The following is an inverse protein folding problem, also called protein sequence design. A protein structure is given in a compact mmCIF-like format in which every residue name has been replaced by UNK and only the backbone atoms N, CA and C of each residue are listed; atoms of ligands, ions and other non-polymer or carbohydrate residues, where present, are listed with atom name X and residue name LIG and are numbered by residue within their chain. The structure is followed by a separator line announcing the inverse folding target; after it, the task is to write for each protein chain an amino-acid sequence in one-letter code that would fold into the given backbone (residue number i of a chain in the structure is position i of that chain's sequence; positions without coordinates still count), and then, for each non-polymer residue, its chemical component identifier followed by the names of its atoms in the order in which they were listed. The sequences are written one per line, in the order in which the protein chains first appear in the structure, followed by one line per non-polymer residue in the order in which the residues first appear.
data_IF_936177690730
#
_entry.id   IF_936177690730
#
_cell.length_a   1.000
_cell.length_b   1.000
_cell.length_c   1.000
_cell.angle_alpha   90.00
_cell.angle_beta   90.00
_cell.angle_gamma   90.00
#
_symmetry.space_group_name_H-M   'P 1'
#
loop_
_entity.id
_entity.type
_entity.pdbx_description
1 polymer ?
#
# COMPACT_ATOMS: atom_id res chain seq x y z
N UNK A 1 43.50 60.24 -28.19
CA UNK A 1 44.47 59.50 -28.79
C UNK A 1 45.25 58.63 -27.46
N UNK A 2 44.15 57.61 -27.36
CA UNK A 2 44.66 56.39 -26.47
C UNK A 2 43.67 55.40 -26.76
N UNK A 3 44.41 54.22 -27.21
CA UNK A 3 43.35 52.80 -27.22
C UNK A 3 43.65 52.12 -25.72
N UNK A 4 42.60 51.32 -26.25
CA UNK A 4 42.18 50.24 -24.69
C UNK A 4 41.82 49.05 -25.80
N UNK A 5 43.27 48.08 -25.14
CA UNK A 5 43.47 47.12 -26.22
C UNK A 5 42.41 45.53 -25.32
N UNK A 6 42.36 44.58 -26.40
CA UNK A 6 41.73 43.64 -26.13
C UNK A 6 41.89 42.81 -25.31
N UNK A 7 41.18 42.26 -24.21
CA UNK A 7 42.05 41.47 -23.39
C UNK A 7 40.66 40.12 -23.73
N UNK A 8 40.77 39.58 -24.76
CA UNK A 8 40.10 38.04 -24.66
C UNK A 8 40.05 37.29 -23.29
N UNK A 9 39.28 37.46 -22.83
CA UNK A 9 38.90 36.33 -21.59
C UNK A 9 38.16 34.94 -22.57
N UNK A 10 39.27 33.62 -22.65
CA UNK A 10 38.23 32.42 -23.45
C UNK A 10 37.39 32.46 -21.91
N UNK A 11 36.30 32.79 -21.72
CA UNK A 11 34.88 31.87 -20.83
C UNK A 11 34.96 30.49 -21.90
N UNK A 12 35.42 29.45 -21.45
CA UNK A 12 34.77 28.14 -22.40
C UNK A 12 33.20 27.69 -22.04
N UNK A 13 33.02 28.20 -23.63
CA UNK A 13 31.29 27.80 -23.28
C UNK A 13 31.60 25.88 -23.12
N UNK A 14 31.44 25.90 -21.84
CA UNK A 14 30.46 24.83 -21.26
C UNK A 14 29.32 24.11 -21.92
N UNK A 15 29.59 23.59 -23.42
CA UNK A 15 28.22 22.97 -24.17
C UNK A 15 27.59 22.65 -23.84
N UNK A 16 26.34 23.03 -23.24
CA UNK A 16 25.00 22.49 -22.55
C UNK A 16 24.82 21.17 -23.24
N UNK A 17 24.43 20.03 -22.59
CA UNK A 17 24.04 18.58 -23.54
C UNK A 17 23.17 19.41 -24.45
N UNK A 18 22.95 18.80 -24.96
CA UNK A 18 22.18 18.74 -26.32
C UNK A 18 21.63 17.92 -26.64
N UNK A 19 19.94 17.69 -25.72
CA UNK A 19 19.17 17.01 -25.30
C UNK A 19 18.46 16.33 -26.93
N UNK A 20 19.35 15.72 -27.63
CA UNK A 20 18.68 14.25 -29.02
C UNK A 20 18.01 13.43 -28.86
N UNK A 21 16.75 13.96 -28.50
CA UNK A 21 16.22 12.29 -29.69
C UNK A 21 15.30 11.38 -28.63
N UNK A 22 14.09 11.90 -28.69
CA UNK A 22 12.29 10.67 -28.40
C UNK A 22 12.54 9.57 -27.92
N UNK A 23 13.82 9.04 -28.59
CA UNK A 23 14.26 7.46 -28.43
C UNK A 23 15.45 7.19 -27.24
N UNK A 24 15.55 8.07 -26.41
CA UNK A 24 16.31 8.38 -25.31
C UNK A 24 15.12 7.85 -24.13
N UNK A 25 14.28 8.87 -24.23
CA UNK A 25 12.94 8.46 -23.06
C UNK A 25 12.30 7.19 -23.32
N UNK A 26 12.07 6.98 -24.51
CA UNK A 26 11.98 5.31 -24.67
C UNK A 26 12.06 4.59 -24.23
N UNK A 27 13.13 4.38 -24.01
CA UNK A 27 14.30 3.57 -23.63
C UNK A 27 14.22 3.85 -22.66
N UNK A 28 14.37 4.59 -21.45
CA UNK A 28 14.39 4.96 -19.73
C UNK A 28 13.06 4.70 -19.88
N UNK A 29 11.96 4.96 -20.45
CA UNK A 29 10.36 4.21 -19.81
C UNK A 29 10.76 2.81 -20.16
N UNK A 30 10.92 2.43 -21.31
CA UNK A 30 10.95 0.95 -21.44
C UNK A 30 11.58 0.67 -20.77
N UNK A 31 13.16 1.08 -20.33
CA UNK A 31 13.85 -0.30 -19.01
C UNK A 31 13.28 0.07 -17.49
N UNK A 32 12.59 1.52 -17.02
CA UNK A 32 11.70 1.17 -15.99
C UNK A 32 10.63 0.35 -15.75
N UNK A 33 10.01 0.27 -16.89
CA UNK A 33 8.97 -0.66 -17.24
C UNK A 33 9.12 -2.40 -17.09
N UNK A 34 10.47 -2.30 -17.94
CA UNK A 34 11.03 -3.80 -17.39
C UNK A 34 11.58 -4.38 -16.54
N UNK A 35 12.05 -3.50 -15.41
CA UNK A 35 12.42 -3.66 -14.43
C UNK A 35 11.73 -4.65 -13.41
N UNK A 36 12.46 -5.54 -13.32
CA UNK A 36 11.55 -6.59 -12.06
C UNK A 36 10.96 -6.44 -11.15
N UNK A 37 9.85 -6.70 -10.93
CA UNK A 37 9.79 -6.06 -9.01
C UNK A 37 10.45 -6.44 -7.99
N UNK A 38 11.04 -5.56 -6.86
CA UNK A 38 11.98 -5.82 -5.90
C UNK A 38 11.03 -7.53 -5.35
N UNK A 39 12.12 -8.77 -4.94
CA UNK A 39 11.91 -9.88 -4.39
C UNK A 39 11.47 -9.62 -3.37
N UNK A 40 9.91 -9.15 -3.17
CA UNK A 40 9.18 -9.53 -2.18
C UNK A 40 7.59 -9.90 -2.21
N UNK A 41 7.34 -11.38 -2.25
CA UNK A 41 5.95 -11.64 -2.40
C UNK A 41 5.63 -11.92 -3.46
N UNK A 42 5.55 -13.17 -4.00
CA UNK A 42 4.32 -14.18 -4.91
C UNK A 42 2.77 -13.15 -3.99
N UNK A 43 2.36 -12.74 -4.83
CA UNK A 43 0.66 -12.65 -4.94
C UNK A 43 0.02 -13.83 -4.49
N UNK A 44 0.28 -14.88 -5.23
CA UNK A 44 -0.77 -15.71 -5.67
C UNK A 44 -0.78 -16.72 -4.49
N UNK A 45 0.29 -16.39 -2.85
CA UNK A 45 -0.16 -17.32 -1.90
C UNK A 45 -1.85 -16.99 -1.81
N UNK A 46 -2.12 -16.07 -1.17
CA UNK A 46 -3.55 -15.84 -0.44
C UNK A 46 -4.69 -15.84 -1.19
N UNK A 47 -4.57 -16.60 -2.67
CA UNK A 47 -6.01 -16.91 -3.36
C UNK A 47 -6.23 -18.44 -3.21
N UNK A 48 -4.79 -19.61 -2.45
CA UNK A 48 -4.91 -20.97 -3.01
C UNK A 48 -4.79 -21.80 -2.05
N UNK A 49 -5.25 -21.39 -0.49
CA UNK A 49 -5.52 -21.89 0.34
C UNK A 49 -7.29 -22.41 0.86
N UNK A 50 -7.76 -22.71 -0.18
CA UNK A 50 -8.77 -23.75 -0.10
C UNK A 50 -8.89 -25.07 -1.62
N UNK A 51 -7.59 -25.72 -1.14
CA UNK A 51 -7.34 -27.06 -1.40
C UNK A 51 -6.04 -27.43 -1.51
N UNK A 52 -6.02 -28.15 -0.50
CA UNK A 52 -4.73 -29.55 -0.87
C UNK A 52 -5.49 -30.84 -0.01
N UNK A 53 -5.22 -32.02 -1.18
CA UNK A 53 -5.62 -33.31 -0.97
C UNK A 53 -4.57 -33.48 -0.24
N UNK A 54 -4.35 -34.69 1.11
CA UNK A 54 -4.25 -35.44 2.13
C UNK A 54 -2.93 -36.12 1.50
N UNK A 55 -1.41 -35.62 2.42
CA UNK A 55 -0.40 -36.82 2.58
C UNK A 55 -0.08 -36.75 4.20
N UNK A 56 0.43 -37.71 4.22
CA UNK A 56 -0.15 -38.91 5.40
C UNK A 56 1.49 -38.63 6.32
N UNK A 57 1.21 -38.09 8.10
CA UNK A 57 1.96 -38.28 9.34
C UNK A 57 3.06 -38.92 8.91
N UNK A 58 4.27 -38.94 8.93
CA UNK A 58 5.47 -39.61 9.25
C UNK A 58 5.80 -39.76 11.17
N UNK A 59 5.79 -41.31 11.36
CA UNK A 59 5.65 -41.81 12.53
C UNK A 59 7.24 -41.61 13.13
N UNK A 60 7.53 -41.80 13.92
CA UNK A 60 9.12 -41.68 14.93
C UNK A 60 10.05 -41.17 14.89
N UNK A 61 10.46 -40.35 15.97
CA UNK A 61 11.95 -40.26 16.06
C UNK A 61 12.91 -41.75 16.86
N UNK A 62 14.14 -41.52 16.37
CA UNK A 62 14.93 -42.32 16.67
C UNK A 62 15.88 -41.64 18.21
N UNK A 63 15.75 -42.43 19.25
CA UNK A 63 16.88 -42.22 20.21
C UNK A 63 18.21 -42.71 19.58
N UNK A 64 19.02 -41.85 20.18
CA UNK A 64 20.28 -42.30 19.97
C UNK A 64 21.47 -41.93 21.33
N UNK A 65 21.53 -42.78 21.72
CA UNK A 65 22.97 -42.38 23.25
C UNK A 65 24.25 -41.83 22.74
N UNK A 66 24.98 -40.55 23.74
CA UNK A 66 25.21 -40.43 24.50
C UNK A 66 27.40 -41.14 23.79
N UNK A 67 27.77 -39.78 23.37
CA UNK A 67 29.09 -40.01 23.97
C UNK A 67 29.55 -38.33 24.46
N UNK A 68 29.64 -39.01 25.65
CA UNK A 68 30.87 -38.64 26.30
C UNK A 68 31.97 -37.45 26.13
N UNK A 69 32.06 -36.08 26.80
CA UNK A 69 33.24 -35.18 26.85
C UNK A 69 33.77 -35.14 28.40
N UNK A 70 34.36 -35.22 28.92
CA UNK A 70 34.47 -35.35 30.44
C UNK A 70 35.46 -34.49 30.47
N UNK A 71 36.12 -33.40 31.35
CA UNK A 71 36.35 -32.44 32.18
C UNK A 71 36.93 -30.90 32.17
N UNK A 72 36.43 -30.06 32.68
CA UNK A 72 37.61 -29.10 33.12
C UNK A 72 36.56 -28.57 34.77
N UNK A 73 37.70 -28.67 35.59
CA UNK A 73 36.62 -28.72 36.79
C UNK A 73 37.07 -27.40 37.46
N UNK A 74 37.06 -26.56 38.26
CA UNK A 74 36.86 -25.76 39.72
C UNK A 74 36.05 -26.44 40.69
N UNK A 75 36.92 -26.54 42.09
CA UNK A 75 36.68 -26.51 43.97
C UNK A 75 35.66 -25.85 43.79
N UNK A 76 35.07 -26.33 44.95
CA UNK A 76 35.44 -26.20 46.10
C UNK A 76 34.55 -27.25 47.44
N UNK A 77 34.77 -27.63 48.34
CA UNK A 77 34.81 -28.23 49.24
C UNK A 77 32.82 -28.47 50.50
N UNK A 78 33.02 -29.19 50.44
CA UNK A 78 32.50 -29.39 51.79
C UNK A 78 30.61 -28.80 52.19
N UNK A 79 29.56 -29.59 53.34
CA UNK A 79 30.01 -30.40 53.94
C UNK A 79 28.87 -31.83 54.50
N UNK A 80 29.09 -32.51 55.21
CA UNK A 80 28.34 -33.43 55.26
C UNK A 80 27.11 -33.67 56.35
N UNK A 81 26.16 -34.60 56.16
CA UNK A 81 24.78 -34.41 57.23
C UNK A 81 24.00 -35.57 56.78
N UNK A 82 24.72 -36.77 57.57
CA UNK A 82 23.84 -38.09 57.31
C UNK A 82 22.25 -37.94 58.60
N UNK A 83 21.49 -38.41 58.11
CA UNK A 83 20.09 -39.34 58.60
C UNK A 83 19.21 -39.86 58.06
N UNK A 84 19.25 -41.21 57.84
CA UNK A 84 18.43 -42.31 58.40
C UNK A 84 17.34 -42.10 58.43
N UNK A 85 16.78 -43.09 58.07
CA UNK A 85 14.74 -44.01 58.10
C UNK A 85 13.83 -43.42 58.16
N UNK A 86 13.08 -43.89 57.71
CA UNK A 86 11.64 -43.40 57.69
C UNK A 86 10.68 -44.31 56.61
N UNK A 87 10.16 -45.20 56.46
CA UNK A 87 9.15 -45.76 55.20
C UNK A 87 7.89 -44.88 55.39
N UNK A 88 7.48 -44.29 54.82
CA UNK A 88 5.68 -44.36 54.68
C UNK A 88 5.34 -44.26 52.92
N UNK A 89 5.09 -45.12 52.72
CA UNK A 89 4.35 -45.08 51.29
C UNK A 89 2.75 -44.45 51.36
N UNK A 90 2.92 -43.16 50.85
CA UNK A 90 1.75 -42.34 50.74
C UNK A 90 1.19 -42.23 49.47
N UNK A 91 -0.33 -42.68 48.39
CA UNK A 91 -1.52 -43.05 47.62
C UNK A 91 -1.18 -42.28 46.82
N UNK A 92 -0.43 -42.86 45.20
CA UNK A 92 -0.57 -42.40 44.08
C UNK A 92 -1.95 -40.83 43.98
N UNK A 93 -2.18 -39.83 43.78
CA UNK A 93 -2.61 -38.75 43.72
C UNK A 93 -3.26 -38.65 42.28
N UNK A 94 -4.27 -38.83 42.15
CA UNK A 94 -5.24 -38.80 40.87
C UNK A 94 -4.43 -38.01 39.71
N UNK A 95 -4.04 -37.89 38.45
CA UNK A 95 -3.98 -37.42 37.71
C UNK A 95 -4.99 -36.31 37.31
N UNK A 96 -5.21 -35.42 38.10
CA UNK A 96 -5.99 -34.06 37.63
C UNK A 96 -5.38 -33.60 36.08
N UNK A 97 -5.87 -33.68 35.15
CA UNK A 97 -5.72 -33.27 33.89
C UNK A 97 -5.49 -31.87 34.10
N UNK A 98 -4.26 -31.52 33.24
CA UNK A 98 -3.88 -29.78 33.55
C UNK A 98 -5.26 -28.98 32.65
N UNK A 99 -5.27 -28.20 33.87
CA UNK A 99 -6.51 -26.99 33.13
C UNK A 99 -6.76 -26.71 31.77
N UNK A 100 -7.36 -27.28 30.83
CA UNK A 100 -7.49 -26.64 29.01
C UNK A 100 -7.16 -24.84 29.31
N UNK A 101 -6.43 -24.41 28.96
CA UNK A 101 -6.46 -23.00 28.64
C UNK A 101 -6.97 -22.72 27.62
N UNK A 102 -8.47 -22.34 27.36
CA UNK A 102 -9.11 -21.94 26.13
C UNK A 102 -8.04 -21.15 25.16
N UNK A 103 -7.52 -21.80 24.05
CA UNK A 103 -6.80 -21.28 22.87
C UNK A 103 -7.79 -19.88 22.10
N UNK A 104 -8.39 -18.88 22.77
CA UNK A 104 -8.46 -17.54 22.46
C UNK A 104 -7.20 -17.44 21.36
N UNK A 105 -6.98 -18.36 20.79
CA UNK A 105 -6.33 -18.15 19.39
C UNK A 105 -7.51 -17.46 18.57
N UNK A 106 -7.63 -16.24 18.68
CA UNK A 106 -8.76 -15.29 17.66
C UNK A 106 -7.63 -15.77 16.79
N UNK A 107 -8.22 -16.09 15.31
CA UNK A 107 -7.16 -16.11 13.71
C UNK A 107 -6.79 -14.73 13.99
N UNK A 108 -5.81 -14.40 13.17
CA UNK A 108 -5.16 -13.84 13.07
C UNK A 108 -5.98 -12.80 12.15
N UNK A 109 -6.20 -11.01 12.23
CA UNK A 109 -6.93 -10.70 11.56
C UNK A 109 -6.62 -10.85 10.56
N UNK A 110 -8.09 -11.09 9.48
CA UNK A 110 -7.66 -11.63 7.88
C UNK A 110 -6.91 -9.99 7.54
N UNK A 111 -5.87 -9.96 6.32
CA UNK A 111 -5.30 -9.22 5.79
C UNK A 111 -6.16 -8.19 5.25
N UNK A 112 -6.16 -6.94 5.92
CA UNK A 112 -7.22 -6.09 5.07
C UNK A 112 -6.49 -5.29 3.63
N UNK A 113 -7.17 -5.39 2.50
CA UNK A 113 -6.40 -4.48 1.78
C UNK A 113 -6.19 -3.23 1.82
N UNK A 114 -4.93 -2.89 0.73
CA UNK A 114 -4.23 -1.90 1.45
C UNK A 114 -4.62 -0.93 -0.11
N UNK A 115 -5.04 0.18 0.17
CA UNK A 115 -6.00 1.09 -0.96
C UNK A 115 -4.68 1.94 -1.16
N UNK A 116 -4.21 2.27 -2.59
CA UNK A 116 -3.50 3.87 -3.17
C UNK A 116 -5.01 4.80 -2.78
N UNK A 117 -4.93 5.99 -2.83
CA UNK A 117 -5.97 6.68 -3.22
C UNK A 117 -5.43 7.75 -4.06
N UNK A 118 -5.75 7.95 -5.31
CA UNK A 118 -5.03 9.07 -6.18
C UNK A 118 -5.44 10.32 -6.68
N UNK A 119 -5.52 11.02 -6.31
CA UNK A 119 -6.55 12.51 -6.86
C UNK A 119 -6.10 13.40 -7.34
N UNK A 120 -6.54 13.96 -8.83
CA UNK A 120 -6.34 14.59 -9.47
C UNK A 120 -7.73 16.00 -9.23
N UNK A 121 -7.17 17.25 -8.56
CA UNK A 121 -7.44 17.67 -7.19
C UNK A 121 -7.96 18.70 -8.07
N UNK A 122 -8.07 19.05 -9.42
CA UNK A 122 -8.76 19.90 -10.11
C UNK A 122 -9.67 19.24 -11.36
N UNK A 123 -10.04 18.17 -11.14
CA UNK A 123 -10.80 17.94 -11.83
C UNK A 123 -11.95 17.21 -11.09
N UNK A 124 -11.40 17.07 -9.88
CA UNK A 124 -12.80 16.58 -8.66
C UNK A 124 -12.95 17.19 -7.86
N UNK A 125 -14.80 17.55 -7.75
CA UNK A 125 -15.61 18.18 -6.95
C UNK A 125 -15.00 18.02 -5.50
N UNK A 126 -14.85 19.12 -4.54
CA UNK A 126 -13.79 18.83 -3.32
C UNK A 126 -15.54 18.34 -2.43
N UNK A 127 -16.65 18.42 -2.37
CA UNK A 127 -17.59 17.95 -1.62
C UNK A 127 -17.65 16.75 -1.94
N UNK A 128 -16.69 15.81 -2.52
CA UNK A 128 -17.03 14.53 -2.94
C UNK A 128 -16.18 13.53 -2.21
N UNK A 129 -14.93 14.10 -1.13
CA UNK A 129 -13.97 13.52 -0.83
C UNK A 129 -14.42 13.04 0.52
N UNK A 130 -15.20 13.64 1.36
CA UNK A 130 -15.67 12.80 2.68
C UNK A 130 -16.49 11.98 2.50
N UNK A 131 -17.73 11.47 1.25
CA UNK A 131 -18.20 10.44 0.83
C UNK A 131 -17.19 9.31 -0.01
N UNK A 132 -16.48 9.92 -0.73
CA UNK A 132 -15.07 8.55 -1.11
C UNK A 132 -14.22 8.25 0.18
N UNK A 133 -13.95 8.88 0.89
CA UNK A 133 -13.17 8.37 1.77
C UNK A 133 -13.79 7.11 2.97
N UNK A 134 -15.32 7.52 2.63
CA UNK A 134 -16.35 6.83 3.97
C UNK A 134 -16.88 5.41 3.03
N UNK A 135 -16.59 5.62 1.50
CA UNK A 135 -16.84 4.36 0.57
C UNK A 135 -15.83 3.27 0.64
N UNK A 136 -14.67 3.98 0.59
CA UNK A 136 -13.39 3.89 0.52
C UNK A 136 -12.89 2.63 1.78
N UNK A 137 -13.56 3.11 3.10
CA UNK A 137 -12.92 2.29 4.77
C UNK A 137 -13.93 1.06 4.25
N UNK A 138 -14.48 1.22 3.79
CA UNK A 138 -15.52 0.10 3.53
C UNK A 138 -15.04 -1.36 2.66
N UNK A 139 -14.05 -0.71 2.07
CA UNK A 139 -13.27 -1.70 0.75
C UNK A 139 -11.56 -2.19 1.33
N UNK A 140 -11.44 -0.99 2.24
CA UNK A 140 -10.36 -1.70 2.95
C UNK A 140 -9.44 -0.55 3.82
N UNK A 141 -7.98 -0.53 3.95
CA UNK A 141 -7.38 0.50 4.38
C UNK A 141 -7.03 1.55 3.81
N UNK A 142 -6.81 2.51 3.38
CA UNK A 142 -6.16 3.68 2.61
C UNK A 142 -4.95 4.34 3.38
N UNK A 143 -3.77 3.40 2.24
CA UNK A 143 -2.23 3.60 3.23
C UNK A 143 -1.46 4.39 2.72
N UNK A 144 -1.75 5.02 1.48
CA UNK A 144 -1.38 6.09 0.12
C UNK A 144 -2.48 7.04 0.14
N UNK A 145 -2.15 8.10 0.05
CA UNK A 145 -3.44 8.90 -0.10
C UNK A 145 -2.59 10.32 -0.43
N UNK A 146 -2.80 10.65 -2.12
CA UNK A 146 -2.25 11.78 -2.81
C UNK A 146 -3.21 12.75 -3.48
N UNK A 147 -3.16 14.20 -3.57
CA UNK A 147 -3.68 14.78 -4.04
C UNK A 147 -2.38 15.54 -5.48
N UNK A 148 -2.60 16.01 -6.88
CA UNK A 148 -2.15 16.25 -7.64
C UNK A 148 -2.86 17.24 -8.22
N UNK A 149 -1.99 18.16 -8.14
CA UNK A 149 -2.46 19.94 -8.63
C UNK A 149 -1.46 21.08 -8.45
N UNK A 150 -1.33 22.19 -9.46
CA UNK A 150 -0.87 23.04 -9.38
C UNK A 150 -1.48 23.64 -7.68
N UNK A 151 -1.03 23.59 -6.19
CA UNK A 151 -1.32 23.98 -5.37
C UNK A 151 -1.09 25.57 -4.99
N UNK A 152 -0.55 26.39 -6.00
CA UNK A 152 -0.65 27.75 -6.17
C UNK A 152 -2.00 28.04 -6.26
N UNK A 153 -2.69 27.69 -7.34
CA UNK A 153 -3.42 28.02 -7.89
C UNK A 153 -4.94 28.54 -7.07
N UNK A 154 -5.48 30.32 -7.34
CA UNK A 154 -6.40 30.20 -6.13
C UNK A 154 -7.91 29.30 -6.07
N UNK A 155 -8.21 28.42 -7.22
CA UNK A 155 -9.02 27.86 -6.79
C UNK A 155 -9.25 26.14 -6.13
N UNK A 156 -7.85 26.21 -5.67
CA UNK A 156 -7.57 25.38 -5.20
C UNK A 156 -8.03 25.62 -3.44
N UNK A 157 -8.36 26.76 -3.09
CA UNK A 157 -8.51 27.17 -1.53
C UNK A 157 -9.13 26.18 -0.88
N UNK A 158 -10.24 25.84 -1.69
CA UNK A 158 -11.46 24.40 -1.21
C UNK A 158 -10.91 23.30 -0.57
N UNK A 159 -9.81 22.64 -1.31
CA UNK A 159 -9.03 21.45 -1.14
C UNK A 159 -7.80 21.41 -0.13
N UNK A 160 -7.66 22.91 0.27
CA UNK A 160 -6.19 22.45 1.46
C UNK A 160 -7.21 22.17 2.56
N UNK A 161 -8.42 22.72 3.33
CA UNK A 161 -8.54 21.74 4.50
C UNK A 161 -9.23 20.37 4.54
N UNK A 162 -10.01 19.85 2.72
CA UNK A 162 -9.13 18.71 2.72
C UNK A 162 -8.08 17.70 3.24
N UNK A 163 -7.17 18.12 2.52
CA UNK A 163 -5.60 17.64 2.81
C UNK A 163 -5.68 17.06 3.98
N UNK A 164 -5.94 18.41 4.48
CA UNK A 164 -5.07 18.48 6.28
C UNK A 164 -6.47 17.33 7.27
N UNK A 165 -7.42 17.33 6.86
CA UNK A 165 -8.43 16.85 7.31
C UNK A 165 -8.39 14.94 7.30
N UNK A 166 -8.12 15.03 5.86
CA UNK A 166 -8.34 13.83 5.23
C UNK A 166 -6.21 12.94 5.16
N UNK A 167 -5.55 13.72 5.60
CA UNK A 167 -4.03 13.75 5.58
C UNK A 167 -3.75 13.09 4.11
N UNK A 168 -4.48 13.81 3.33
CA UNK A 168 -3.93 13.30 2.30
C UNK A 168 -2.89 14.42 1.92
N UNK A 169 -1.68 13.45 0.94
CA UNK A 169 -0.27 14.04 0.68
C UNK A 169 -0.50 15.63 -0.29
N UNK A 170 -0.12 16.52 -0.18
CA UNK A 170 -0.25 16.81 -1.35
C UNK A 170 0.75 17.11 -2.51
N UNK A 171 0.93 16.70 -3.69
CA UNK A 171 1.97 16.40 -4.55
C UNK A 171 1.69 17.76 -5.39
N UNK A 172 2.80 18.28 -5.56
CA UNK A 172 2.69 19.85 -6.16
C UNK A 172 3.94 19.75 -7.60
N UNK A 173 3.35 20.23 -8.74
CA UNK A 173 3.90 20.46 -9.98
C UNK A 173 3.79 22.55 -10.34
N UNK A 174 4.25 22.92 -11.18
CA UNK A 174 4.11 24.06 -11.64
C UNK A 174 3.45 24.16 -12.49
N UNK A 175 2.29 24.82 -12.77
CA UNK A 175 1.57 24.88 -14.10
C UNK A 175 1.62 26.47 -14.33
N UNK A 176 3.00 27.27 -15.55
CA UNK A 176 2.55 28.24 -15.95
C UNK A 176 1.14 29.00 -16.70
N UNK A 177 0.59 28.16 -17.48
CA UNK A 177 -0.50 28.50 -17.82
C UNK A 177 -1.54 27.06 -17.93
N UNK A 178 -2.80 27.42 -17.59
CA UNK A 178 -4.09 26.99 -17.99
C UNK A 178 -4.38 25.63 -17.00
N UNK A 179 -5.67 25.99 -16.69
CA UNK A 179 -6.42 24.77 -16.00
C UNK A 179 -6.11 23.34 -16.47
N UNK A 180 -5.74 23.54 -18.02
CA UNK A 180 -6.27 22.33 -18.83
C UNK A 180 -4.46 21.27 -18.83
N UNK A 181 -3.65 21.96 -19.05
CA UNK A 181 -2.44 21.72 -18.66
C UNK A 181 -1.65 21.05 -17.48
N UNK A 182 -2.47 22.17 -16.14
CA UNK A 182 -2.72 21.60 -15.12
C UNK A 182 -3.03 20.28 -14.29
N UNK A 183 -4.13 20.16 -15.02
CA UNK A 183 -4.65 19.23 -15.33
C UNK A 183 -4.09 17.56 -16.18
N UNK A 184 -3.39 17.76 -17.33
CA UNK A 184 -2.40 16.83 -17.88
C UNK A 184 -1.42 17.05 -17.22
N UNK A 185 -0.76 17.53 -16.26
CA UNK A 185 0.47 17.26 -15.71
C UNK A 185 0.42 16.62 -14.32
N UNK A 186 -1.02 16.79 -13.77
CA UNK A 186 -2.00 16.04 -12.61
C UNK A 186 -1.74 14.67 -13.10
N UNK A 187 -2.13 14.60 -14.00
CA UNK A 187 -2.44 12.81 -14.80
C UNK A 187 -1.17 12.20 -14.67
N UNK A 188 0.01 12.91 -15.40
CA UNK A 188 1.14 12.31 -15.55
C UNK A 188 1.44 11.89 -14.51
N UNK A 189 2.17 12.73 -13.20
CA UNK A 189 2.84 12.36 -12.14
C UNK A 189 1.80 11.50 -11.33
N UNK A 190 0.18 11.47 -11.23
CA UNK A 190 -0.24 10.39 -11.00
C UNK A 190 -0.21 9.13 -11.22
N UNK A 191 0.07 9.28 -12.66
CA UNK A 191 0.08 7.79 -13.34
C UNK A 191 1.71 6.95 -13.04
N UNK A 192 2.84 8.29 -13.42
CA UNK A 192 3.76 7.68 -12.45
C UNK A 192 3.72 6.54 -11.44
N UNK A 193 3.23 7.37 -10.22
CA UNK A 193 3.17 7.72 -8.78
C UNK A 193 2.44 5.97 -9.02
N UNK A 194 1.03 5.97 -9.80
CA UNK A 194 0.35 4.65 -9.70
C UNK A 194 1.29 3.78 -9.95
N UNK A 195 1.98 3.45 -10.75
CA UNK A 195 2.83 2.34 -11.07
C UNK A 195 3.73 1.92 -10.35
N UNK A 196 4.93 3.25 -9.94
CA UNK A 196 5.31 2.95 -8.92
C UNK A 196 5.05 2.38 -7.51
N UNK A 197 4.27 2.59 -7.06
CA UNK A 197 3.06 1.96 -5.92
C UNK A 197 2.38 0.25 -6.17
N UNK A 198 2.17 0.20 -7.30
CA UNK A 198 1.64 -0.85 -8.17
C UNK A 198 2.58 -1.64 -8.10
N UNK A 199 4.19 -1.95 -8.98
CA UNK A 199 5.46 -2.64 -8.40
C UNK A 199 6.18 -2.76 -7.16
N UNK A 200 5.60 -2.12 -6.30
CA UNK A 200 6.83 -1.69 -5.22
C UNK A 200 5.94 -3.11 -4.16
N UNK A 201 4.69 -3.39 -4.69
CA UNK A 201 3.65 -4.16 -3.96
C UNK A 201 3.43 -3.82 -2.41
N UNK A 202 3.15 -2.07 -2.12
CA UNK A 202 2.96 -1.14 -1.52
C UNK A 202 1.78 -1.48 -1.06
N UNK A 203 0.49 -1.70 -1.97
CA UNK A 203 -1.07 -1.83 -2.38
C UNK A 203 -1.40 -2.49 -3.12
N UNK A 204 -2.61 -2.90 -2.45
CA UNK A 204 -3.74 -4.16 -3.81
C UNK A 204 -4.06 -3.59 -4.51
N UNK A 205 -4.66 -2.69 -4.01
CA UNK A 205 -5.62 -1.50 -5.08
C UNK A 205 -5.16 -0.49 -5.39
N UNK A 206 -5.42 0.38 -6.40
CA UNK A 206 -5.06 1.79 -6.94
C UNK A 206 -6.85 2.01 -7.02
N UNK A 207 -6.60 3.64 -6.65
CA UNK A 207 -8.03 4.30 -6.96
C UNK A 207 -7.79 5.81 -7.09
N UNK A 208 -8.23 5.80 -8.44
CA UNK A 208 -7.72 6.66 -9.71
C UNK A 208 -8.87 7.44 -9.33
N UNK A 209 -8.57 9.01 -9.03
CA UNK A 209 -9.95 9.77 -8.77
C UNK A 209 -9.84 11.41 -9.63
N UNK A 210 -10.59 11.37 -10.23
CA UNK A 210 -10.54 12.71 -11.59
C UNK A 210 -11.15 12.42 -12.51
N UNK A 211 -10.29 12.49 -14.13
CA UNK A 211 -10.94 12.76 -15.25
C UNK A 211 -10.26 11.46 -15.65
N UNK A 212 -10.79 10.02 -15.08
CA UNK A 212 -10.06 8.71 -15.79
C UNK A 212 -10.29 8.28 -17.06
N UNK A 213 -10.77 9.36 -17.91
CA UNK A 213 -11.33 9.02 -19.45
C UNK A 213 -10.53 8.58 -20.22
N UNK A 214 -9.19 9.75 -20.40
CA UNK A 214 -8.24 9.74 -20.85
C UNK A 214 -7.53 7.96 -20.17
N UNK A 215 -7.29 7.24 -19.21
CA UNK A 215 -6.21 6.61 -18.71
C UNK A 215 -6.26 5.18 -18.61
N UNK A 216 -7.16 4.65 -20.13
CA UNK A 216 -7.39 2.76 -20.51
C UNK A 216 -5.70 2.28 -20.29
N UNK A 217 -5.08 2.95 -21.38
CA UNK A 217 -3.50 2.11 -20.88
C UNK A 217 -2.64 2.03 -19.55
N UNK A 218 -3.49 2.87 -18.70
CA UNK A 218 -2.61 2.63 -17.18
C UNK A 218 -3.46 2.05 -16.67
N UNK A 219 -5.15 1.92 -16.79
CA UNK A 219 -5.55 0.59 -15.76
C UNK A 219 -5.17 -0.46 -16.57
N UNK A 220 -5.42 -0.34 -17.86
CA UNK A 220 -4.77 -1.75 -18.39
C UNK A 220 -3.49 -2.03 -17.70
N UNK A 221 -2.06 -1.15 -17.54
CA UNK A 221 -1.12 -1.65 -16.97
C UNK A 221 -0.92 -2.46 -15.26
N UNK A 222 -1.99 -1.60 -14.80
CA UNK A 222 -2.15 -1.72 -13.74
C UNK A 222 -2.76 -2.96 -13.26
N UNK A 223 -3.66 -3.17 -14.33
CA UNK A 223 -4.23 -4.29 -13.76
C UNK A 223 -3.59 -6.07 -14.37
N UNK A 224 -2.59 -5.40 -15.65
CA UNK A 224 -1.82 -6.58 -15.88
C UNK A 224 -0.87 -6.58 -15.23
N UNK A 225 -0.29 -6.51 -13.93
CA UNK A 225 0.64 -6.33 -13.02
C UNK A 225 -0.40 -7.23 -11.63
N UNK A 226 -1.24 -7.38 -11.98
CA UNK A 226 -1.87 -8.15 -10.66
C UNK A 226 -2.64 -6.90 -9.47
N UNK A 227 -3.04 -6.31 -10.24
CA UNK A 227 -3.24 -4.34 -8.88
C UNK A 227 -5.38 -4.32 -9.19
N UNK A 228 -6.29 -4.17 -8.35
CA UNK A 228 -7.37 -3.92 -8.90
C UNK A 228 -7.50 -2.33 -8.77
N UNK A 229 -7.94 -2.34 -9.62
CA UNK A 229 -8.35 -0.99 -9.87
C UNK A 229 -9.83 -0.14 -9.88
N UNK A 230 -10.07 0.91 -8.91
CA UNK A 230 -11.07 1.32 -9.15
C UNK A 230 -10.68 2.91 -9.50
N UNK A 231 -11.96 2.91 -10.26
CA UNK A 231 -11.50 4.75 -10.76
C UNK A 231 -13.14 5.40 -10.70
N UNK A 232 -12.54 6.38 -9.93
CA UNK A 232 -13.88 7.54 -9.55
C UNK A 232 -13.90 8.90 -10.69
N UNK A 233 -14.86 8.77 -10.96
CA UNK A 233 -15.20 10.45 -11.88
C UNK A 233 -16.50 10.43 -12.13
N UNK A 234 -16.52 11.33 -13.29
CA UNK A 234 -17.88 11.76 -13.94
C UNK A 234 -18.73 10.79 -14.61
N UNK A 235 -20.50 10.98 -14.32
CA UNK A 235 -21.15 10.11 -15.56
C UNK A 235 -20.76 10.17 -16.83
N UNK A 236 -20.18 11.16 -17.92
CA UNK A 236 -19.72 11.12 -18.84
C UNK A 236 -18.29 10.57 -19.15
N UNK A 237 -17.97 9.78 -17.87
CA UNK A 237 -16.64 8.91 -18.38
C UNK A 237 -17.09 7.65 -19.11
N UNK A 238 -16.34 7.82 -20.30
CA UNK A 238 -16.20 6.62 -21.36
C UNK A 238 -16.15 5.12 -21.14
N UNK A 239 -17.42 4.77 -21.58
CA UNK A 239 -16.97 2.94 -21.30
C UNK A 239 -16.21 2.17 -21.32
N UNK A 240 -15.18 2.60 -22.25
CA UNK A 240 -14.05 1.88 -22.02
C UNK A 240 -13.24 2.06 -20.85
N UNK A 241 -13.19 3.07 -20.04
CA UNK A 241 -12.44 2.91 -18.68
C UNK A 241 -13.19 2.47 -17.66
N UNK A 242 -14.41 2.68 -17.50
CA UNK A 242 -15.50 1.69 -16.66
C UNK A 242 -15.35 0.23 -16.48
N UNK A 243 -15.08 0.04 -18.14
CA UNK A 243 -15.35 -1.59 -18.63
C UNK A 243 -13.63 -2.17 -18.15
N UNK A 244 -12.74 -1.35 -18.04
CA UNK A 244 -11.40 -1.73 -17.75
C UNK A 244 -10.87 -1.65 -16.22
N UNK A 245 -11.88 -0.73 -15.91
CA UNK A 245 -11.75 -1.09 -13.61
C UNK A 245 -12.47 -2.04 -13.52
N UNK A 246 -11.67 -2.35 -12.43
CA UNK A 246 -12.71 -3.55 -11.59
C UNK A 246 -14.03 -3.34 -10.77
N UNK A 247 -13.81 -1.59 -10.41
CA UNK A 247 -15.17 -0.85 -10.09
C UNK A 247 -14.69 0.09 -11.05
N UNK A 248 -16.09 1.06 -10.82
CA UNK A 248 -16.75 2.67 -11.21
C UNK A 248 -17.29 3.26 -10.30
N UNK A 249 -17.17 4.20 -9.89
CA UNK A 249 -17.58 5.05 -8.57
C UNK A 249 -17.98 6.73 -9.62
N UNK A 250 -19.03 6.64 -9.33
CA UNK A 250 -19.90 8.26 -10.22
C UNK A 250 -19.50 9.34 -8.63
N UNK A 251 -18.96 10.36 -9.07
CA UNK A 251 -18.74 11.22 -8.25
C UNK A 251 -20.45 12.21 -7.47
N UNK A 252 -21.06 11.79 -9.03
CA UNK A 252 -23.01 11.87 -8.24
C UNK A 252 -23.35 10.97 -7.22
N UNK A 253 -22.52 9.81 -6.74
CA UNK A 253 -23.07 8.73 -5.52
C UNK A 253 -21.96 9.40 -4.47
N UNK A 254 -21.50 9.95 -4.53
CA UNK A 254 -20.53 10.67 -3.11
C UNK A 254 -20.69 11.86 -2.82
N UNK A 255 -21.77 12.92 -3.70
CA UNK A 255 -21.83 14.14 -3.30
C UNK A 255 -23.49 13.96 -2.48
N UNK A 256 -23.95 12.93 -1.96
CA UNK A 256 -24.97 12.70 -1.32
C UNK A 256 -24.57 12.04 -0.14
N UNK A 257 -24.39 13.17 0.90
CA UNK A 257 -24.98 12.38 2.52
C UNK A 257 -25.36 11.38 2.60
N UNK A 258 -25.28 10.04 2.76
CA UNK A 258 -26.55 9.04 3.46
C UNK A 258 -27.38 9.82 4.22
N UNK A 259 -28.88 10.17 4.22
CA UNK A 259 -29.54 10.38 4.81
C UNK A 259 -29.56 9.41 5.90
N UNK A 260 -29.48 9.77 7.42
CA UNK A 260 -29.61 8.99 8.66
C UNK A 260 -30.65 7.94 8.04
N UNK A 261 -30.51 6.74 8.17
CA UNK A 261 -31.35 5.69 8.26
C UNK A 261 -32.30 5.86 9.76
N UNK A 262 -33.07 6.64 9.70
CA UNK A 262 -34.22 6.50 10.80
C UNK A 262 -34.01 5.16 10.92
N UNK A 263 -33.96 4.20 12.29
CA UNK A 263 -33.95 3.26 12.52
C UNK A 263 -35.24 3.49 13.82
N UNK A 264 -36.47 3.91 13.38
CA UNK A 264 -37.76 3.96 13.60
C UNK A 264 -37.82 2.83 14.83
N UNK A 265 -37.39 3.17 16.27
CA UNK A 265 -37.44 2.25 17.46
C UNK A 265 -38.98 1.90 17.72
N UNK A 266 -39.48 1.11 16.95
CA UNK A 266 -40.97 0.28 17.77
C UNK A 266 -40.45 0.49 18.99
N UNK A 267 -40.92 1.44 19.82
CA UNK A 267 -41.31 1.31 21.56
C UNK A 267 -42.92 0.54 21.40
N UNK A 268 -43.11 -0.17 21.69
CA UNK A 268 -44.40 -0.97 22.41
C UNK A 268 -44.18 -0.13 23.41
N UNK A 269 -45.44 0.48 23.70
CA UNK A 269 -45.95 0.49 25.33
C UNK A 269 -47.52 -0.45 24.87
#
# INVERSE_FOLDING_TARGET
MYSWGQGRTMIAAEREPEFDNEDELTVLVRRWIARPPPDNMDRTRNAAATSTPGVRRPTSLPTRRSQLLEPCGHSELARLGRHASGAAETPVRSTEDPPEVPQLLASPPEPTQRLALLVEARATPPETADGLIDVLAGMGSVTVRRGYADWTQPDMGAWLGLLRRHGIQPVHHFCEEGAELDSEQALVSMSVDAVDLARSSAVDTVVIVGNPGSMVPLVTRLQGSGVRVVAVGPESTPYGVRARSDDFIDFARLAVRPAESTRAGRHRA
#
